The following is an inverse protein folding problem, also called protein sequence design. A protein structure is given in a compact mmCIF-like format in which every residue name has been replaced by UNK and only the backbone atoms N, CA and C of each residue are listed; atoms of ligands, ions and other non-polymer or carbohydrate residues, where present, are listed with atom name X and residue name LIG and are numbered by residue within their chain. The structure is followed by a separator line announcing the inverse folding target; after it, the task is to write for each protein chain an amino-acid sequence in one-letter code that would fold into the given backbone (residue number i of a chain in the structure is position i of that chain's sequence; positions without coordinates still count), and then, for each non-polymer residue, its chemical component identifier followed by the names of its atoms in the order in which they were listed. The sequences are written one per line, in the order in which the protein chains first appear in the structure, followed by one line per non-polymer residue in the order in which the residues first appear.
data_IF_188803914568
#
_entry.id   IF_188803914568
#
_cell.length_a   1.000
_cell.length_b   1.000
_cell.length_c   1.000
_cell.angle_alpha   90.00
_cell.angle_beta   90.00
_cell.angle_gamma   90.00
#
_symmetry.space_group_name_H-M   'P 1'
#
loop_
_entity.id
_entity.type
_entity.pdbx_description
1 polymer ?
#
# COMPACT_ATOMS: atom_id res chain seq x y z
N UNK A 1 4.90 -29.93 -28.02
CA UNK A 1 4.07 -29.55 -26.74
C UNK A 1 5.53 -28.08 -26.31
N UNK A 2 4.93 -27.15 -26.79
CA UNK A 2 5.58 -25.65 -25.99
C UNK A 2 5.05 -25.14 -24.72
N UNK A 3 6.30 -25.83 -23.84
CA UNK A 3 5.84 -25.22 -22.21
C UNK A 3 5.66 -23.81 -22.34
N UNK A 4 4.73 -22.96 -21.96
CA UNK A 4 4.32 -22.10 -21.71
C UNK A 4 5.25 -21.42 -20.29
N UNK A 5 6.52 -20.91 -20.44
CA UNK A 5 7.16 -20.89 -19.34
C UNK A 5 5.97 -19.79 -18.64
N UNK A 6 5.62 -20.23 -17.56
CA UNK A 6 4.71 -19.49 -16.41
C UNK A 6 5.66 -18.31 -16.38
N UNK A 7 5.33 -17.25 -16.46
CA UNK A 7 5.46 -15.94 -15.83
C UNK A 7 5.24 -15.82 -14.50
N UNK A 8 6.31 -15.44 -13.67
CA UNK A 8 6.20 -15.17 -12.40
C UNK A 8 5.36 -13.88 -12.23
N UNK A 9 4.35 -13.87 -11.39
CA UNK A 9 3.03 -12.74 -11.49
C UNK A 9 3.73 -11.39 -11.05
N UNK A 10 2.48 -10.27 -11.21
CA UNK A 10 3.83 -9.46 -11.63
C UNK A 10 3.34 -9.44 -9.47
N UNK A 11 4.33 -8.97 -8.82
CA UNK A 11 4.08 -8.01 -7.34
C UNK A 11 3.17 -7.20 -7.67
N UNK A 12 1.96 -6.64 -6.45
CA UNK A 12 1.80 -5.65 -6.38
C UNK A 12 2.96 -4.51 -5.75
N UNK A 13 2.77 -3.21 -5.30
CA UNK A 13 3.43 -2.04 -5.31
C UNK A 13 3.74 -2.81 -3.67
N UNK A 14 3.12 -3.28 -2.95
CA UNK A 14 3.68 -3.78 -1.22
C UNK A 14 4.28 -5.02 -1.45
N UNK A 15 3.93 -6.01 -2.20
CA UNK A 15 5.04 -7.11 -2.70
C UNK A 15 6.66 -6.38 -3.17
N UNK A 16 6.50 -5.56 -3.59
CA UNK A 16 7.55 -5.12 -4.54
C UNK A 16 8.18 -4.11 -3.09
N UNK A 17 7.62 -3.26 -2.21
CA UNK A 17 8.81 -2.81 -1.30
C UNK A 17 8.74 -3.71 -0.07
N UNK A 18 8.35 -5.08 -0.55
CA UNK A 18 8.53 -6.10 0.54
C UNK A 18 9.82 -6.74 0.26
N UNK A 19 10.09 -7.31 -0.93
CA UNK A 19 10.96 -8.12 -1.58
C UNK A 19 12.23 -7.46 -1.08
N UNK A 20 11.93 -6.12 -2.15
CA UNK A 20 13.29 -5.29 -1.76
C UNK A 20 13.84 -4.25 -1.00
N UNK A 21 13.11 -4.03 -0.57
CA UNK A 21 13.44 -3.37 1.20
C UNK A 21 13.28 -3.63 2.33
N UNK A 22 12.28 -5.42 2.03
CA UNK A 22 12.16 -5.87 3.47
C UNK A 22 11.09 -5.41 4.35
N UNK A 23 10.53 -4.52 3.82
CA UNK A 23 9.12 -3.28 4.31
C UNK A 23 7.70 -3.77 3.95
N UNK A 24 7.19 -4.51 5.08
CA UNK A 24 5.48 -4.83 4.86
C UNK A 24 4.57 -3.74 5.27
N UNK A 25 4.35 -2.89 4.37
CA UNK A 25 3.21 -2.14 4.50
C UNK A 25 1.92 -2.26 5.31
N UNK A 26 1.30 -3.50 5.35
CA UNK A 26 0.57 -3.69 5.78
C UNK A 26 0.86 -4.70 7.20
N UNK A 27 2.20 -4.83 7.73
CA UNK A 27 2.31 -4.77 9.27
C UNK A 27 1.96 -3.24 10.34
N UNK A 28 1.61 -3.58 10.92
CA UNK A 28 1.22 -2.63 12.15
C UNK A 28 2.45 -2.50 12.88
N UNK A 29 3.36 -1.23 12.85
CA UNK A 29 4.62 -1.19 13.30
C UNK A 29 4.26 -0.98 14.99
N UNK A 30 2.84 -0.37 15.49
CA UNK A 30 2.67 -0.31 16.82
C UNK A 30 2.06 -1.64 17.71
N UNK A 31 1.29 -2.69 17.34
CA UNK A 31 0.82 -3.86 17.65
C UNK A 31 0.80 -5.10 16.86
N UNK A 32 2.06 -5.02 15.95
CA UNK A 32 2.13 -6.41 14.74
C UNK A 32 0.79 -7.01 14.10
N UNK A 33 -0.40 -6.36 14.28
CA UNK A 33 -1.35 -6.98 13.46
C UNK A 33 -1.51 -6.05 11.82
N UNK A 34 -2.31 -7.05 11.54
CA UNK A 34 -2.71 -6.94 9.58
C UNK A 34 -3.33 -5.56 9.22
N UNK A 35 -3.03 -4.43 8.87
CA UNK A 35 -3.74 -3.75 8.24
C UNK A 35 -4.24 -3.79 6.86
N UNK A 36 -5.28 -3.24 6.43
CA UNK A 36 -5.85 -3.73 5.09
C UNK A 36 -6.09 -2.02 3.98
N UNK A 37 -6.06 -2.19 2.90
CA UNK A 37 -6.47 -0.49 2.73
C UNK A 37 -7.68 -0.27 2.55
N UNK A 38 -8.57 0.40 2.92
CA UNK A 38 -10.36 0.69 3.43
C UNK A 38 -10.37 1.52 1.89
N UNK A 39 -9.61 2.77 1.10
CA UNK A 39 -9.84 3.01 0.21
C UNK A 39 -8.98 3.94 -0.53
N UNK A 40 -9.02 4.34 -1.50
CA UNK A 40 -8.24 4.99 -2.06
C UNK A 40 -8.75 6.69 -2.70
N UNK A 41 -8.06 7.65 -1.87
CA UNK A 41 -8.60 8.78 -2.70
C UNK A 41 -7.53 9.53 -2.90
N UNK A 42 -8.77 9.95 -4.61
CA UNK A 42 -7.89 10.54 -5.39
C UNK A 42 -8.14 12.10 -5.54
N UNK A 43 -9.63 12.73 -5.30
CA UNK A 43 -10.11 13.79 -5.27
C UNK A 43 -9.38 14.78 -4.39
N UNK A 44 -9.06 15.89 -4.30
CA UNK A 44 -8.38 17.09 -3.64
C UNK A 44 -8.88 16.80 -2.29
N UNK A 45 -10.29 17.44 -2.43
CA UNK A 45 -11.02 17.90 -1.39
C UNK A 45 -11.10 16.82 0.14
N UNK A 46 -11.12 15.31 -0.55
CA UNK A 46 -11.58 14.28 0.28
C UNK A 46 -9.71 14.08 0.81
N UNK A 47 -8.84 14.03 0.51
CA UNK A 47 -7.49 14.29 0.80
C UNK A 47 -7.24 15.46 2.05
N UNK A 48 -7.86 16.48 1.34
CA UNK A 48 -7.76 18.09 2.52
C UNK A 48 -8.10 17.31 3.54
N UNK A 49 -9.76 16.93 3.86
CA UNK A 49 -10.20 17.20 4.88
C UNK A 49 -9.84 15.81 6.14
N UNK A 50 -9.31 14.72 5.07
CA UNK A 50 -8.61 13.42 6.14
C UNK A 50 -7.25 14.41 7.01
N UNK A 51 -6.43 15.16 6.12
CA UNK A 51 -5.15 15.84 6.43
C UNK A 51 -5.66 16.40 7.73
N UNK A 52 -6.77 17.71 7.46
CA UNK A 52 -6.96 18.67 8.36
C UNK A 52 -7.09 17.65 9.82
N UNK A 53 -8.41 17.07 9.44
CA UNK A 53 -8.51 15.81 10.45
C UNK A 53 -7.65 15.08 11.57
N UNK A 54 -6.56 15.04 10.48
CA UNK A 54 -5.45 14.25 11.58
C UNK A 54 -4.59 15.48 11.55
N UNK A 55 -4.56 16.71 11.89
CA UNK A 55 -3.64 17.76 11.92
C UNK A 55 -2.26 17.35 11.22
N UNK A 56 -2.20 17.14 9.83
CA UNK A 56 -1.12 17.05 9.26
C UNK A 56 -1.22 18.27 8.43
N UNK A 57 -0.16 17.90 7.38
CA UNK A 57 0.04 19.91 6.57
C UNK A 57 -0.78 19.37 5.54
N UNK A 58 -1.29 20.02 4.72
CA UNK A 58 -2.45 19.71 3.58
C UNK A 58 -1.47 20.44 2.68
N UNK A 59 -1.67 19.74 1.45
CA UNK A 59 -0.84 20.05 0.16
C UNK A 59 -2.07 20.83 -0.35
#
# INVERSE_FOLDING_TARGET
MESTKERTPRLDWAGLLLRTFALDVFACSRCGGRRRVLAYLSAPGGVHAILEHLALPSP
#
